data_IF_175071805342
#
_entry.id   IF_175071805342
#
_cell.length_a   1.000
_cell.length_b   1.000
_cell.length_c   1.000
_cell.angle_alpha   90.00
_cell.angle_beta   90.00
_cell.angle_gamma   90.00
#
_symmetry.space_group_name_H-M   'P 1'
#
loop_
_entity.id
_entity.type
_entity.pdbx_description
1 polymer ?
#
# COMPACT_ATOMS: atom_id res chain seq x y z
N UNK A 1 -26.17 -13.50 -12.70
CA UNK A 1 -25.65 -14.80 -12.86
C UNK A 1 -24.85 -14.30 -11.43
N UNK A 2 -24.94 -14.91 -10.38
CA UNK A 2 -24.27 -14.62 -9.42
C UNK A 2 -22.51 -15.47 -9.67
N UNK A 3 -21.31 -14.30 -9.75
CA UNK A 3 -20.51 -14.69 -9.47
C UNK A 3 -19.98 -15.33 -8.51
N UNK A 4 -18.87 -16.54 -8.36
CA UNK A 4 -18.49 -17.50 -7.61
C UNK A 4 -17.49 -16.91 -6.94
N UNK A 5 -17.78 -16.44 -5.31
CA UNK A 5 -16.72 -16.15 -4.13
C UNK A 5 -16.26 -17.51 -3.55
N UNK A 6 -14.65 -17.61 -3.79
CA UNK A 6 -14.13 -19.38 -2.92
C UNK A 6 -12.97 -18.53 -2.09
N UNK A 7 -13.04 -19.07 -1.42
CA UNK A 7 -11.94 -19.24 -0.11
C UNK A 7 -10.31 -19.71 -0.56
N UNK A 8 -9.51 -19.52 -0.55
CA UNK A 8 -7.86 -19.66 -1.05
C UNK A 8 -7.50 -20.32 0.87
N UNK A 9 -6.96 -21.72 1.02
CA UNK A 9 -6.54 -22.02 2.12
C UNK A 9 -5.03 -22.20 1.75
N UNK A 10 -4.05 -21.64 2.92
CA UNK A 10 -2.67 -21.50 2.67
C UNK A 10 -2.38 -22.97 3.77
N UNK A 11 -2.30 -24.18 2.51
CA UNK A 11 -1.86 -25.44 2.97
C UNK A 11 -0.76 -25.56 3.38
N UNK A 12 0.11 -24.81 3.43
CA UNK A 12 1.63 -24.90 4.12
C UNK A 12 1.92 -24.32 5.01
N UNK A 13 1.93 -25.14 6.36
CA UNK A 13 2.75 -25.04 7.45
C UNK A 13 3.89 -24.92 6.81
N UNK A 14 4.71 -24.28 6.62
CA UNK A 14 5.92 -24.11 6.78
C UNK A 14 6.41 -23.50 7.60
N UNK A 15 7.37 -23.65 8.52
CA UNK A 15 7.83 -23.06 9.71
C UNK A 15 8.75 -21.83 9.54
N UNK A 16 7.90 -20.96 10.36
CA UNK A 16 8.43 -19.36 10.54
C UNK A 16 9.69 -19.26 9.39
N UNK A 17 9.54 -18.92 7.76
CA UNK A 17 11.28 -18.81 7.35
C UNK A 17 11.36 -17.94 8.24
N UNK A 18 12.56 -17.73 9.09
CA UNK A 18 13.24 -16.44 9.17
C UNK A 18 13.90 -15.93 7.99
N UNK A 19 13.61 -14.88 7.30
CA UNK A 19 14.38 -14.36 6.83
C UNK A 19 16.29 -14.42 6.54
N UNK A 20 16.95 -14.97 5.98
CA UNK A 20 18.24 -15.41 6.26
C UNK A 20 18.84 -13.82 6.76
N UNK A 21 18.16 -12.81 5.68
CA UNK A 21 19.41 -11.24 5.70
C UNK A 21 19.31 -10.85 7.06
N UNK A 22 18.58 -11.30 7.68
CA UNK A 22 18.37 -10.65 9.25
C UNK A 22 18.82 -11.39 10.21
N UNK A 23 19.73 -12.87 9.70
CA UNK A 23 20.53 -13.06 10.92
C UNK A 23 21.96 -12.57 10.46
N UNK A 24 22.74 -11.81 9.87
CA UNK A 24 23.75 -11.48 9.34
C UNK A 24 23.96 -10.57 10.72
N UNK A 25 23.56 -9.12 11.19
CA UNK A 25 22.97 -8.86 12.37
C UNK A 25 23.50 -9.18 13.95
N UNK A 26 23.46 -10.72 14.08
CA UNK A 26 23.72 -10.80 15.47
C UNK A 26 25.18 -11.15 15.25
N UNK A 27 26.32 -10.70 15.89
CA UNK A 27 27.55 -10.83 15.67
C UNK A 27 28.04 -9.91 17.07
N UNK A 28 28.60 -10.53 17.87
CA UNK A 28 29.26 -10.69 19.43
C UNK A 28 28.23 -10.60 20.67
N UNK A 29 28.55 -11.71 21.24
CA UNK A 29 28.47 -12.20 22.43
C UNK A 29 28.29 -11.07 23.19
N UNK A 30 27.61 -10.85 23.91
CA UNK A 30 27.82 -10.65 25.61
C UNK A 30 27.34 -11.71 26.83
N UNK A 31 28.15 -11.70 27.73
CA UNK A 31 27.54 -12.12 28.72
C UNK A 31 26.29 -12.38 29.79
N UNK A 32 26.22 -13.55 29.96
CA UNK A 32 25.31 -13.96 31.14
C UNK A 32 25.50 -13.37 32.92
N UNK A 33 24.61 -12.08 32.90
CA UNK A 33 24.45 -11.55 33.79
C UNK A 33 23.18 -11.54 33.90
N UNK A 34 22.40 -11.79 34.79
CA UNK A 34 21.07 -11.84 35.74
C UNK A 34 20.71 -10.20 35.92
N UNK A 35 19.50 -9.93 35.14
CA UNK A 35 18.75 -8.66 35.82
C UNK A 35 17.49 -9.67 35.20
N UNK A 36 16.66 -9.65 36.02
CA UNK A 36 15.01 -9.42 35.53
C UNK A 36 14.91 -7.68 35.34
N UNK A 37 14.29 -7.51 34.19
CA UNK A 37 13.92 -6.28 33.55
C UNK A 37 12.26 -6.45 33.14
N UNK A 38 12.11 -5.41 34.35
CA UNK A 38 10.79 -5.54 34.31
C UNK A 38 10.16 -4.42 32.42
N UNK A 39 9.24 -5.20 31.75
CA UNK A 39 8.15 -4.91 30.63
C UNK A 39 7.47 -3.93 31.03
N UNK A 40 8.35 -2.79 31.28
CA UNK A 40 7.29 -1.25 31.29
C UNK A 40 8.28 -0.86 29.26
N UNK A 41 6.91 -1.45 28.71
CA UNK A 41 7.01 -0.58 27.43
C UNK A 41 7.76 0.95 27.20
N UNK A 42 9.15 0.59 26.86
CA UNK A 42 9.77 1.50 26.31
C UNK A 42 9.24 1.97 24.99
N UNK A 43 8.03 2.72 25.21
CA UNK A 43 7.43 4.06 24.58
C UNK A 43 8.83 4.72 24.79
N UNK A 44 9.87 4.55 23.90
CA UNK A 44 9.84 5.85 23.23
C UNK A 44 8.65 7.20 22.88
N UNK A 45 8.50 8.06 23.87
CA UNK A 45 8.08 9.23 24.22
C UNK A 45 8.69 10.40 23.20
N UNK A 46 8.43 9.94 22.08
CA UNK A 46 8.62 11.20 20.80
C UNK A 46 7.44 12.11 21.47
N UNK A 47 8.04 13.26 21.52
CA UNK A 47 6.97 14.00 21.46
C UNK A 47 5.97 14.03 20.27
N UNK A 48 4.59 14.57 20.57
CA UNK A 48 3.57 14.26 19.58
C UNK A 48 4.59 15.31 18.42
N UNK A 49 4.27 15.17 17.35
CA UNK A 49 4.65 16.21 16.76
C UNK A 49 3.57 17.34 16.70
N UNK A 50 4.11 18.59 16.96
CA UNK A 50 3.11 19.48 16.94
C UNK A 50 2.49 19.73 15.87
N UNK A 51 1.41 20.18 15.77
CA UNK A 51 0.31 20.26 14.63
C UNK A 51 0.67 21.83 13.93
N UNK A 52 1.01 22.59 15.37
CA UNK A 52 1.34 23.76 14.60
C UNK A 52 2.94 23.59 13.85
N UNK A 53 3.81 22.52 14.32
CA UNK A 53 5.11 22.46 13.30
C UNK A 53 4.25 22.16 11.76
N UNK A 54 3.28 21.37 11.73
CA UNK A 54 3.29 20.20 10.84
C UNK A 54 2.52 20.91 9.72
N UNK A 55 1.78 22.13 10.34
CA UNK A 55 1.41 23.09 9.69
C UNK A 55 1.95 24.26 8.85
N UNK A 56 2.58 24.69 9.63
CA UNK A 56 4.18 25.83 9.07
C UNK A 56 4.95 24.89 8.38
N UNK A 57 5.34 23.65 8.13
CA UNK A 57 5.26 22.74 6.81
C UNK A 57 4.69 22.82 6.07
N UNK A 58 3.22 23.22 5.93
CA UNK A 58 2.87 23.31 4.69
C UNK A 58 3.23 24.75 4.32
N UNK A 59 3.04 25.48 4.66
CA UNK A 59 3.77 27.01 3.97
C UNK A 59 4.97 27.14 3.15
N UNK A 60 4.24 27.86 1.87
CA UNK A 60 5.22 27.78 1.02
C UNK A 60 6.58 28.89 1.62
N UNK A 61 7.62 28.14 1.25
CA UNK A 61 8.76 28.73 1.49
C UNK A 61 8.87 30.34 1.13
N UNK A 62 8.83 31.32 2.31
CA UNK A 62 8.83 32.86 2.08
C UNK A 62 10.13 33.17 1.07
N UNK A 63 10.55 32.84 0.95
CA UNK A 63 11.75 33.39 -0.45
C UNK A 63 11.94 32.70 -1.44
N UNK A 64 11.07 31.99 -1.68
CA UNK A 64 11.01 30.87 -2.49
C UNK A 64 10.69 31.64 -4.18
N UNK A 65 11.37 31.00 -5.46
CA UNK A 65 11.32 31.32 -6.53
C UNK A 65 9.67 31.05 -7.02
N UNK A 66 8.54 31.61 -6.99
CA UNK A 66 7.27 31.45 -7.81
C UNK A 66 7.46 31.13 -9.00
N UNK A 67 6.98 29.95 -9.79
CA UNK A 67 7.14 29.05 -10.93
C UNK A 67 5.39 29.81 -11.54
N UNK A 68 5.19 30.26 -12.23
CA UNK A 68 3.87 29.93 -13.02
C UNK A 68 4.03 28.37 -13.54
N UNK A 69 3.23 27.89 -13.42
CA UNK A 69 2.32 26.52 -14.06
C UNK A 69 0.93 26.61 -14.51
N UNK A 70 1.32 26.47 -15.57
CA UNK A 70 0.21 26.31 -16.90
C UNK A 70 -1.15 24.92 -16.31
N UNK A 71 -2.23 25.21 -15.96
CA UNK A 71 -3.08 23.75 -15.45
C UNK A 71 -3.61 23.61 -16.88
N UNK A 72 -3.28 22.10 -16.40
CA UNK A 72 -3.43 21.01 -17.57
C UNK A 72 -5.13 20.57 -17.31
N UNK A 73 -5.91 21.13 -18.71
CA UNK A 73 -7.22 20.82 -19.02
C UNK A 73 -8.28 21.85 -17.37
N UNK A 74 -7.34 22.96 -16.96
CA UNK A 74 -8.00 23.61 -16.14
C UNK A 74 -7.71 23.31 -15.26
N UNK A 75 -7.27 21.69 -14.89
CA UNK A 75 -6.58 21.13 -13.20
C UNK A 75 -4.90 21.32 -13.01
N UNK A 76 -5.02 21.25 -11.74
CA UNK A 76 -3.57 21.24 -11.64
C UNK A 76 -2.74 20.53 -10.71
N UNK A 77 -2.16 20.16 -12.00
CA UNK A 77 -1.34 18.54 -12.00
C UNK A 77 0.15 19.38 -12.33
N UNK A 78 1.30 18.77 -10.97
CA UNK A 78 2.66 19.23 -11.54
C UNK A 78 3.20 17.88 -11.16
N UNK A 79 4.52 18.42 -11.90
CA UNK A 79 5.28 17.20 -11.21
C UNK A 79 6.73 18.25 -10.51
N UNK A 80 7.16 17.75 -8.84
CA UNK A 80 7.89 17.61 -8.64
C UNK A 80 9.32 16.78 -8.21
N UNK A 81 10.46 17.38 -7.83
CA UNK A 81 11.56 16.39 -8.13
C UNK A 81 11.71 15.88 -6.28
N UNK A 82 12.05 14.76 -6.61
CA UNK A 82 12.24 14.00 -5.41
C UNK A 82 13.57 14.61 -4.72
N UNK A 83 13.96 14.41 -3.15
CA UNK A 83 15.18 14.26 -3.06
C UNK A 83 15.90 13.69 -3.55
N UNK A 84 17.49 14.28 -4.12
CA UNK A 84 18.42 13.18 -4.59
C UNK A 84 18.39 12.13 -4.16
N UNK A 85 18.68 11.53 -2.64
CA UNK A 85 18.60 10.63 -1.96
C UNK A 85 18.16 9.12 -2.23
N UNK A 86 16.66 9.86 -2.41
CA UNK A 86 15.66 8.90 -2.68
C UNK A 86 15.36 8.51 -4.29
N UNK A 87 15.71 9.27 -4.93
CA UNK A 87 16.13 9.15 -6.62
C UNK A 87 17.47 8.10 -6.96
N UNK A 88 18.10 8.52 -5.88
CA UNK A 88 19.84 7.90 -6.37
C UNK A 88 19.38 6.25 -5.49
N UNK A 89 18.30 6.28 -4.57
CA UNK A 89 18.39 4.67 -4.08
C UNK A 89 17.93 3.62 -4.46
N UNK A 90 16.68 3.98 -6.20
CA UNK A 90 16.39 2.66 -6.93
C UNK A 90 17.75 2.54 -8.03
N UNK A 91 17.58 1.03 -7.82
CA UNK A 91 18.81 0.63 -8.56
C UNK A 91 18.78 0.69 -10.24
N UNK A 92 20.32 0.85 -11.28
CA UNK A 92 20.49 0.99 -12.13
C UNK A 92 19.43 -0.10 -12.54
N UNK A 93 19.54 -0.82 -12.65
CA UNK A 93 18.35 -2.08 -13.51
C UNK A 93 16.96 -1.83 -13.94
N UNK A 94 16.24 -0.95 -12.87
CA UNK A 94 15.27 -0.63 -12.56
C UNK A 94 14.97 0.76 -13.29
N UNK A 95 16.19 1.09 -13.20
CA UNK A 95 16.11 3.09 -13.81
C UNK A 95 16.33 2.92 -15.35
N UNK A 96 16.71 1.46 -16.11
CA UNK A 96 16.66 1.35 -17.37
C UNK A 96 15.16 0.63 -17.80
N UNK A 97 14.52 0.31 -16.99
CA UNK A 97 13.11 0.15 -17.35
C UNK A 97 12.04 0.59 -17.08
N UNK A 98 11.98 1.93 -16.32
CA UNK A 98 11.58 3.29 -15.80
C UNK A 98 11.19 4.01 -16.78
N UNK A 99 9.93 4.57 -17.00
CA UNK A 99 9.82 5.98 -17.68
C UNK A 99 10.85 7.03 -17.58
N UNK A 100 11.04 7.88 -18.34
CA UNK A 100 11.33 9.38 -18.03
C UNK A 100 10.64 10.18 -16.97
N UNK A 101 12.31 10.15 -16.03
CA UNK A 101 11.17 11.47 -14.58
C UNK A 101 10.21 10.24 -13.79
N UNK A 102 10.10 8.79 -14.12
CA UNK A 102 9.14 8.16 -12.74
C UNK A 102 10.07 7.85 -11.39
N UNK A 103 11.00 7.94 -11.65
CA UNK A 103 12.19 7.86 -10.17
C UNK A 103 12.68 9.22 -9.44
N UNK A 104 12.71 9.97 -10.44
CA UNK A 104 13.44 11.37 -10.15
C UNK A 104 12.12 12.65 -10.17
N UNK A 105 11.33 12.55 -10.05
CA UNK A 105 9.47 13.38 -10.15
C UNK A 105 8.63 12.31 -9.62
N UNK A 106 7.84 13.16 -8.41
CA UNK A 106 6.40 12.59 -7.69
C UNK A 106 6.04 13.57 -8.76
N UNK A 107 4.55 13.40 -9.41
CA UNK A 107 3.32 14.09 -9.70
C UNK A 107 2.15 14.16 -8.60
N UNK A 108 1.84 15.87 -8.61
CA UNK A 108 0.98 16.15 -7.06
C UNK A 108 0.19 16.62 -8.15
N UNK A 109 -1.11 16.23 -8.18
CA UNK A 109 -2.54 16.32 -8.83
C UNK A 109 -3.64 16.99 -7.13
N UNK A 110 -4.11 18.30 -7.00
CA UNK A 110 -5.21 18.95 -6.57
C UNK A 110 -6.23 18.73 -7.18
N UNK A 111 -6.87 17.46 -6.55
CA UNK A 111 -8.57 17.00 -7.01
C UNK A 111 -9.40 17.82 -6.79
N UNK A 112 -10.07 18.29 -7.41
CA UNK A 112 -11.08 19.13 -7.13
C UNK A 112 -12.96 18.37 -7.24
N UNK A 113 -13.39 17.68 -7.70
CA UNK A 113 -14.15 16.74 -7.84
C UNK A 113 -14.21 15.52 -7.24
N UNK A 114 -15.78 14.72 -7.16
CA UNK A 114 -15.97 13.87 -6.64
C UNK A 114 -14.82 12.65 -7.23
N UNK A 115 -15.19 11.17 -6.90
CA UNK A 115 -14.35 10.19 -7.07
C UNK A 115 -14.97 9.75 -8.88
N UNK A 116 -16.14 9.83 -8.56
CA UNK A 116 -17.32 9.53 -9.49
C UNK A 116 -16.65 10.33 -11.45
N UNK A 117 -16.32 11.55 -10.75
CA UNK A 117 -16.34 12.16 -11.75
C UNK A 117 -14.86 12.48 -12.20
N UNK A 118 -13.61 11.68 -11.62
CA UNK A 118 -12.38 11.89 -11.85
C UNK A 118 -12.02 10.85 -13.30
N UNK A 119 -12.47 11.55 -14.35
CA UNK A 119 -12.09 10.97 -15.34
C UNK A 119 -11.56 11.51 -16.61
N UNK A 120 -10.78 11.24 -17.70
CA UNK A 120 -10.42 11.79 -18.63
C UNK A 120 -10.90 12.94 -19.31
N UNK A 121 -12.32 12.76 -19.22
CA UNK A 121 -13.18 13.81 -20.17
C UNK A 121 -13.09 14.85 -19.46
N UNK A 122 -12.63 15.07 -17.82
CA UNK A 122 -12.83 16.03 -17.31
C UNK A 122 -11.11 16.50 -17.04
N UNK A 123 -10.06 15.86 -17.93
CA UNK A 123 -8.98 16.55 -17.78
C UNK A 123 -8.33 15.83 -16.61
N UNK A 124 -8.61 14.25 -16.18
CA UNK A 124 -7.86 13.81 -14.78
C UNK A 124 -7.08 12.48 -15.52
N UNK A 125 -5.60 12.40 -15.60
CA UNK A 125 -5.43 10.62 -15.98
C UNK A 125 -4.38 10.55 -15.13
N UNK A 126 -4.02 9.03 -14.51
CA UNK A 126 -2.43 8.94 -13.97
C UNK A 126 -1.59 8.28 -14.70
N UNK A 127 -0.10 8.61 -14.23
CA UNK A 127 0.98 8.37 -15.12
C UNK A 127 1.27 6.65 -15.33
N UNK A 128 0.73 6.17 -14.81
CA UNK A 128 0.82 4.59 -14.96
C UNK A 128 0.18 4.21 -16.07
N UNK A 129 -1.22 5.10 -16.40
CA UNK A 129 -2.03 4.16 -17.36
C UNK A 129 -1.68 5.24 -18.37
N UNK A 130 -1.54 6.43 -18.56
CA UNK A 130 -1.83 7.42 -19.67
C UNK A 130 -0.35 8.36 -19.84
N UNK A 131 0.45 7.95 -19.18
CA UNK A 131 2.15 8.56 -19.50
C UNK A 131 2.55 7.57 -19.79
N UNK A 132 2.82 6.41 -18.92
CA UNK A 132 3.43 4.90 -18.59
C UNK A 132 3.06 3.76 -19.76
N UNK A 133 1.58 4.11 -20.49
CA UNK A 133 0.96 3.41 -21.35
C UNK A 133 0.81 1.96 -20.61
N UNK A 134 0.93 1.53 -19.22
CA UNK A 134 1.40 -0.18 -18.56
C UNK A 134 0.11 -0.20 -18.19
N UNK A 135 -0.42 -2.13 -18.54
CA UNK A 135 -1.57 -2.41 -18.15
C UNK A 135 -1.31 -2.55 -16.43
N UNK A 136 -2.48 -2.66 -15.66
CA UNK A 136 -2.54 -3.48 -14.13
C UNK A 136 -3.28 -4.35 -14.04
N UNK A 137 -2.55 -5.37 -13.51
CA UNK A 137 -3.20 -6.70 -13.04
C UNK A 137 -3.97 -6.57 -11.56
N UNK A 138 -2.86 -5.91 -10.75
CA UNK A 138 -3.70 -5.75 -9.61
C UNK A 138 -3.09 -4.38 -9.23
N UNK A 139 -4.19 -3.90 -8.82
CA UNK A 139 -4.53 -2.72 -7.41
C UNK A 139 -4.88 -3.19 -6.09
N UNK A 140 -3.68 -2.58 -5.37
CA UNK A 140 -3.60 -2.97 -4.21
C UNK A 140 -3.65 -1.50 -3.17
N UNK A 141 -5.32 -1.96 -2.66
CA UNK A 141 -5.80 -0.66 -1.53
C UNK A 141 -5.49 -0.56 -0.50
N UNK A 142 -4.53 0.32 0.49
CA UNK A 142 -4.43 0.13 1.25
C UNK A 142 -5.05 1.38 2.17
N UNK A 143 -6.32 1.38 3.00
CA UNK A 143 -7.59 2.55 3.82
C UNK A 143 -6.60 2.54 5.18
N UNK A 144 -6.56 3.89 4.99
CA UNK A 144 -5.82 4.27 6.52
C UNK A 144 -7.29 5.32 7.03
N UNK A 145 -7.07 5.54 8.42
CA UNK A 145 -8.05 6.87 9.16
C UNK A 145 -6.97 7.43 9.80
N UNK A 146 -6.53 6.72 11.61
CA UNK A 146 -5.67 7.48 12.39
C UNK A 146 -4.60 6.10 12.84
N UNK A 147 -4.04 5.42 12.04
CA UNK A 147 -3.34 4.20 12.54
C UNK A 147 -2.14 5.40 12.92
N UNK A 148 -1.52 4.52 13.91
CA UNK A 148 0.15 4.96 14.27
C UNK A 148 1.11 4.30 12.69
N UNK A 149 2.60 5.27 12.54
CA UNK A 149 3.39 4.82 11.92
C UNK A 149 3.55 3.47 11.82
N UNK A 150 4.08 2.72 12.56
CA UNK A 150 3.77 1.41 13.16
C UNK A 150 3.54 0.48 12.26
N UNK A 151 2.00 1.07 12.39
CA UNK A 151 1.09 -0.03 11.81
C UNK A 151 1.44 0.30 10.79
N UNK A 152 1.66 1.39 10.07
CA UNK A 152 1.53 1.97 8.35
C UNK A 152 2.71 1.14 7.83
N UNK A 153 3.81 1.63 8.45
CA UNK A 153 5.55 0.94 7.90
C UNK A 153 5.04 -0.70 8.11
N UNK A 154 4.46 -1.42 8.96
CA UNK A 154 4.22 -2.69 8.90
C UNK A 154 3.23 -2.82 7.91
N UNK A 155 2.42 -2.63 7.36
CA UNK A 155 1.36 -3.10 5.95
C UNK A 155 2.25 -2.79 4.70
N UNK A 156 2.66 -1.60 4.91
CA UNK A 156 3.54 -1.25 4.05
C UNK A 156 4.77 -2.29 3.49
N UNK A 157 5.40 -2.15 3.88
CA UNK A 157 6.57 -3.01 4.19
C UNK A 157 6.56 -4.69 3.54
N UNK A 158 5.62 -5.23 4.49
CA UNK A 158 4.70 -6.35 4.45
C UNK A 158 4.38 -6.15 2.79
N UNK A 159 3.40 -5.81 2.13
CA UNK A 159 3.15 -5.69 0.57
C UNK A 159 4.11 -5.29 -0.09
N UNK A 160 4.83 -4.86 0.35
CA UNK A 160 5.93 -4.57 -0.90
C UNK A 160 7.08 -5.94 -1.05
N UNK A 161 7.13 -6.61 -0.05
CA UNK A 161 7.92 -7.95 0.07
C UNK A 161 7.10 -9.48 -0.67
N UNK A 162 5.77 -8.89 -0.53
CA UNK A 162 4.70 -9.68 -1.17
C UNK A 162 4.62 -9.41 -2.33
N UNK A 163 4.94 -7.96 -3.53
CA UNK A 163 4.94 -7.71 -4.52
C UNK A 163 6.63 -8.08 -4.98
N UNK A 164 7.66 -7.74 -4.31
CA UNK A 164 8.93 -8.57 -4.52
C UNK A 164 8.80 -10.15 -4.93
N UNK A 165 7.86 -10.76 -4.37
CA UNK A 165 7.46 -12.33 -4.26
C UNK A 165 7.07 -12.99 -5.71
N UNK A 166 6.04 -12.08 -5.66
CA UNK A 166 5.10 -12.56 -6.54
C UNK A 166 5.37 -11.91 -7.77
N UNK A 167 6.51 -11.30 -8.04
CA UNK A 167 7.59 -10.73 -9.23
C UNK A 167 8.25 -12.16 -9.77
N UNK A 168 8.97 -12.56 -8.57
CA UNK A 168 9.47 -13.30 -8.58
C UNK A 168 9.23 -14.71 -8.89
N UNK A 169 8.42 -15.31 -8.53
CA UNK A 169 6.71 -16.54 -8.81
C UNK A 169 6.66 -15.58 -10.24
N UNK A 170 6.05 -15.23 -10.86
CA UNK A 170 5.79 -14.84 -12.03
C UNK A 170 7.13 -15.01 -13.13
N UNK A 171 7.65 -14.48 -13.15
CA UNK A 171 9.08 -14.71 -13.70
C UNK A 171 9.54 -16.34 -14.11
N UNK A 172 9.78 -16.94 -13.28
CA UNK A 172 9.57 -18.03 -13.26
C UNK A 172 8.52 -19.07 -13.63
N UNK A 173 7.20 -18.87 -13.13
CA UNK A 173 6.17 -19.96 -13.60
C UNK A 173 5.87 -19.67 -14.76
N UNK A 174 5.08 -18.47 -14.68
CA UNK A 174 4.42 -18.03 -15.98
C UNK A 174 5.44 -16.86 -16.72
N UNK A 175 6.23 -17.54 -17.45
CA UNK A 175 7.07 -16.54 -18.43
C UNK A 175 6.60 -15.98 -19.97
N UNK A 176 5.43 -16.75 -20.06
CA UNK A 176 4.19 -16.20 -21.32
C UNK A 176 3.37 -15.04 -20.81
N UNK A 177 3.46 -14.47 -19.86
CA UNK A 177 2.74 -12.99 -19.24
C UNK A 177 3.82 -11.76 -19.75
N UNK A 178 5.19 -12.04 -19.80
CA UNK A 178 5.99 -11.59 -19.98
C UNK A 178 5.72 -10.66 -21.78
N UNK A 179 4.83 -9.30 -21.56
CA UNK A 179 4.69 -8.82 -22.77
C UNK A 179 5.56 -7.33 -22.93
N UNK A 180 6.30 -7.41 -22.36
CA UNK A 180 7.71 -6.42 -22.66
C UNK A 180 7.53 -5.52 -21.26
N UNK A 181 6.30 -5.57 -20.02
CA UNK A 181 6.82 -4.78 -18.89
C UNK A 181 6.77 -6.05 -17.85
N UNK A 182 7.86 -5.78 -17.29
CA UNK A 182 7.94 -6.18 -15.85
C UNK A 182 7.36 -6.76 -14.85
N UNK A 183 7.09 -6.98 -14.15
CA UNK A 183 6.24 -7.60 -13.08
C UNK A 183 5.93 -6.75 -12.41
N UNK A 184 6.84 -6.17 -12.32
CA UNK A 184 6.79 -4.76 -11.34
C UNK A 184 5.91 -3.72 -11.66
N UNK A 185 6.08 -3.27 -12.58
CA UNK A 185 4.96 -2.14 -13.67
C UNK A 185 3.40 -2.78 -13.86
N UNK A 186 3.52 -3.74 -13.43
CA UNK A 186 1.91 -4.93 -13.78
C UNK A 186 1.08 -4.31 -12.05
N UNK A 187 2.08 -4.33 -11.06
CA UNK A 187 1.03 -3.51 -10.02
C UNK A 187 1.25 -2.36 -9.25
N UNK A 188 -0.11 -1.76 -8.85
CA UNK A 188 -0.09 -0.53 -8.49
C UNK A 188 -0.71 -0.85 -7.15
N UNK A 189 0.11 0.44 -6.24
CA UNK A 189 -0.55 0.46 -4.43
C UNK A 189 -1.11 1.47 -4.77
N UNK A 190 -2.18 1.85 -3.80
CA UNK A 190 -2.80 2.64 -3.45
C UNK A 190 -3.11 3.39 -2.38
N UNK A 191 -2.60 4.51 -1.81
CA UNK A 191 -3.13 4.46 0.02
C UNK A 191 -4.01 5.51 -0.13
N UNK A 192 -5.04 5.22 0.40
CA UNK A 192 -6.30 6.36 0.47
C UNK A 192 -6.61 6.61 2.44
N UNK A 193 -6.13 7.96 2.46
CA UNK A 193 -5.96 8.43 3.84
C UNK A 193 -7.41 9.45 3.86
N UNK A 194 -8.12 8.87 4.98
CA UNK A 194 -9.57 9.52 5.14
C UNK A 194 -9.69 10.56 6.11
N UNK A 195 -9.04 11.72 5.53
CA UNK A 195 -9.12 13.30 5.91
C UNK A 195 -7.53 13.03 6.42
N UNK A 196 -7.42 14.68 6.78
CA UNK A 196 -6.20 15.19 6.83
C UNK A 196 -5.84 15.22 8.75
N UNK A 197 -7.39 16.28 9.29
CA UNK A 197 -7.49 15.97 10.60
C UNK A 197 -6.71 14.56 11.25
N UNK A 198 -7.80 13.42 11.09
CA UNK A 198 -7.35 12.36 11.86
C UNK A 198 -6.27 11.90 11.33
N UNK A 199 -5.55 12.14 10.63
CA UNK A 199 -4.11 11.55 10.32
C UNK A 199 -3.01 11.67 11.18
N UNK A 200 -2.53 10.88 11.54
CA UNK A 200 -1.04 10.73 12.42
C UNK A 200 0.16 11.12 11.12
N UNK A 201 0.89 12.10 11.75
CA UNK A 201 1.67 13.43 10.87
C UNK A 201 2.90 12.40 10.97
N UNK A 202 3.17 11.45 11.60
CA UNK A 202 4.51 10.92 11.59
C UNK A 202 4.01 9.75 10.37
N UNK A 203 3.46 9.21 10.14
CA UNK A 203 2.84 8.68 9.13
C UNK A 203 3.05 9.56 7.69
N UNK A 204 3.03 10.66 7.38
CA UNK A 204 3.32 11.73 6.44
C UNK A 204 4.78 11.41 6.38
N UNK A 205 5.13 11.90 7.47
CA UNK A 205 6.77 11.78 7.59
C UNK A 205 7.79 10.30 6.74
N UNK A 206 7.14 9.46 6.78
CA UNK A 206 7.17 8.14 6.15
C UNK A 206 7.09 7.49 4.74
N UNK A 207 6.10 8.28 4.41
CA UNK A 207 5.69 8.68 3.04
C UNK A 207 6.68 9.80 2.52
N UNK A 208 7.28 10.56 2.78
CA UNK A 208 8.24 11.72 2.58
C UNK A 208 9.32 11.19 2.80
N UNK A 209 9.97 10.38 3.32
CA UNK A 209 11.36 9.28 3.41
C UNK A 209 10.96 8.75 2.07
N UNK A 210 9.95 8.14 1.61
CA UNK A 210 9.91 7.23 0.84
C UNK A 210 9.96 7.94 -0.49
N UNK A 211 9.53 9.25 -0.37
CA UNK A 211 9.15 10.19 -1.50
C UNK A 211 8.20 9.92 -1.83
N UNK A 212 6.95 9.71 -1.64
CA UNK A 212 5.38 8.95 -1.95
C UNK A 212 4.69 10.76 -1.76
N UNK A 213 5.17 11.06 -1.00
CA UNK A 213 4.58 12.74 -0.33
C UNK A 213 5.98 13.58 0.00
N UNK A 214 4.85 15.15 -0.04
CA UNK A 214 5.85 16.07 0.05
C UNK A 214 5.06 17.71 0.78
N UNK A 215 5.80 17.92 1.40
CA UNK A 215 5.20 18.99 2.59
C UNK A 215 4.88 19.88 1.74
N UNK A 216 4.37 20.81 1.42
CA UNK A 216 4.28 22.30 1.05
C UNK A 216 3.70 22.62 -0.41
N UNK A 217 3.36 21.32 -1.14
CA UNK A 217 2.63 21.50 -2.67
C UNK A 217 1.15 21.08 -2.49
N UNK A 218 0.60 20.93 -1.43
CA UNK A 218 -0.91 21.15 -1.55
C UNK A 218 -1.58 22.10 -1.61
N UNK A 219 -2.61 22.25 -2.43
CA UNK A 219 -3.22 23.45 -2.60
C UNK A 219 -4.75 23.41 -2.02
N UNK A 220 -5.18 24.07 -1.24
CA UNK A 220 -6.34 24.32 -0.91
C UNK A 220 -7.76 24.35 -1.69
N UNK A 221 -6.85 24.98 -3.05
CA UNK A 221 -8.35 25.55 -3.79
C UNK A 221 -7.36 25.30 -5.39
N UNK A 222 -8.23 25.68 -6.26
CA UNK A 222 -7.81 25.81 -7.76
C UNK A 222 -8.96 26.14 -9.03
N UNK A 223 -8.97 27.40 -9.18
CA UNK A 223 -9.94 28.08 -9.69
C UNK A 223 -11.42 28.18 -9.31
N UNK A 224 -11.33 29.13 -7.98
CA UNK A 224 -11.82 28.96 -6.71
C UNK A 224 -12.84 27.40 -6.01
N UNK A 225 -12.64 26.41 -6.95
CA UNK A 225 -12.85 24.90 -6.47
C UNK A 225 -12.38 24.81 -5.03
N UNK A 226 -12.95 24.35 -4.52
CA UNK A 226 -11.81 23.45 -3.46
C UNK A 226 -11.25 21.88 -3.55
N UNK A 227 -10.35 22.13 -3.00
CA UNK A 227 -9.75 20.42 -3.29
C UNK A 227 -10.45 19.70 -2.66
N UNK A 228 -10.88 18.64 -3.28
CA UNK A 228 -11.67 17.05 -2.55
C UNK A 228 -10.85 16.02 -1.92
N UNK A 229 -9.56 16.05 -2.68
CA UNK A 229 -8.54 15.03 -2.33
C UNK A 229 -6.95 15.86 -3.19
N UNK A 230 -5.65 15.14 -2.02
CA UNK A 230 -4.43 15.46 -2.83
C UNK A 230 -3.83 13.87 -3.50
N UNK A 231 -3.68 13.76 -4.50
CA UNK A 231 -3.26 12.85 -5.14
C UNK A 231 -1.54 12.94 -5.69
N UNK A 232 -1.10 12.07 -5.14
CA UNK A 232 0.63 11.95 -5.34
C UNK A 232 1.07 10.90 -5.92
N UNK A 233 1.92 10.62 -6.97
CA UNK A 233 2.29 9.58 -7.60
C UNK A 233 3.59 9.25 -7.59
N UNK A 234 4.11 8.60 -7.44
CA UNK A 234 5.54 8.42 -7.39
C UNK A 234 5.93 6.60 -7.48
N UNK A 235 6.69 6.50 -8.15
CA UNK A 235 7.28 5.24 -8.04
C UNK A 235 8.74 4.59 -7.38
N UNK A 236 8.73 4.00 -5.94
CA UNK A 236 9.77 4.02 -5.21
C UNK A 236 10.18 2.78 -5.34
N UNK A 237 11.31 2.61 -4.60
CA UNK A 237 12.19 0.98 -4.14
C UNK A 237 12.31 1.02 -2.70
N UNK A 238 12.45 2.55 -2.16
CA UNK A 238 12.80 2.33 -0.62
C UNK A 238 11.71 2.23 0.02
N UNK A 239 11.69 1.47 1.37
CA UNK A 239 10.52 1.48 2.77
C UNK A 239 11.54 1.44 3.74
N UNK A 240 9.99 1.48 4.60
CA UNK A 240 10.62 1.70 6.13
C UNK A 240 9.91 0.43 6.59
N UNK A 241 10.99 -0.22 7.50
CA UNK A 241 10.02 -1.27 8.32
C UNK A 241 9.33 -1.55 9.46
N UNK A 242 8.84 -2.29 10.22
CA UNK A 242 8.03 -2.12 11.26
C UNK A 242 9.29 -1.37 12.81
N UNK A 243 9.64 -1.60 12.34
CA UNK A 243 11.04 -0.76 13.67
C UNK A 243 11.58 0.44 13.63
N UNK A 244 10.37 1.74 12.39
CA UNK A 244 10.77 2.36 11.52
C UNK A 244 12.62 2.61 11.19
N UNK A 245 12.86 1.74 10.68
CA UNK A 245 14.35 1.82 10.19
C UNK A 245 14.02 1.81 8.11
N UNK A 246 15.24 2.85 8.06
CA UNK A 246 14.58 2.88 5.81
C UNK A 246 15.64 1.66 5.45
N UNK A 247 14.56 1.08 4.74
CA UNK A 247 15.53 -0.43 4.03
C UNK A 247 15.35 0.16 2.61
N UNK A 248 16.78 0.58 2.09
CA UNK A 248 17.30 0.63 1.00
C UNK A 248 17.88 -0.64 0.22
N UNK A 249 17.31 -1.00 -1.11
CA UNK A 249 18.05 -1.17 -2.06
C UNK A 249 19.79 -1.63 -2.28
N UNK A 250 19.87 -2.77 -2.11
CA UNK A 250 21.74 -2.33 -2.31
C UNK A 250 22.09 -3.63 -3.38
N UNK A 251 23.06 -3.32 -4.12
CA UNK A 251 23.58 -3.90 -5.88
C UNK A 251 24.35 -5.41 -5.54
N UNK A 252 24.33 -5.90 -3.94
CA UNK A 252 24.92 -7.09 -3.74
C UNK A 252 23.88 -7.99 -2.75
N UNK A 253 22.70 -7.36 -2.53
CA UNK A 253 21.90 -8.25 -1.88
C UNK A 253 20.79 -8.41 -3.02
N UNK A 254 20.85 -10.29 -2.95
CA UNK A 254 19.77 -10.85 -3.73
C UNK A 254 18.46 -10.71 -3.49
N UNK A 255 18.04 -10.39 -2.09
CA UNK A 255 16.75 -10.05 -1.15
C UNK A 255 16.14 -8.42 -1.62
N UNK A 256 16.74 -7.50 -2.43
CA UNK A 256 16.09 -6.56 -2.70
C UNK A 256 14.44 -6.57 -3.34
N UNK A 257 13.84 -5.24 -2.54
CA UNK A 257 13.26 -5.38 -2.86
C UNK A 257 12.88 -4.76 -4.78
N UNK A 258 11.40 -4.46 -5.47
CA UNK A 258 11.26 -4.13 -6.40
C UNK A 258 10.72 -2.46 -6.56
N UNK A 259 11.07 -1.92 -7.37
CA UNK A 259 9.99 -0.94 -7.35
C UNK A 259 8.78 -0.95 -7.25
N UNK A 260 7.92 0.00 -6.46
CA UNK A 260 6.22 -0.27 -6.45
C UNK A 260 6.07 1.25 -6.89
N UNK A 261 4.62 1.00 -7.51
CA UNK A 261 3.91 2.17 -8.30
C UNK A 261 3.09 2.66 -7.35
N UNK A 262 3.49 4.06 -6.62
CA UNK A 262 2.46 3.87 -5.40
C UNK A 262 1.61 5.39 -5.72
N UNK A 263 0.06 5.38 -5.70
CA UNK A 263 -0.93 6.12 -5.76
C UNK A 263 -1.41 6.74 -4.23
N UNK A 264 -0.66 7.92 -3.48
CA UNK A 264 -1.10 8.56 -2.62
C UNK A 264 -2.34 9.49 -2.46
N UNK A 265 -3.57 8.89 -2.32
CA UNK A 265 -5.06 9.79 -2.33
C UNK A 265 -5.33 9.78 -0.83
N UNK A 266 -4.76 11.31 -0.41
CA UNK A 266 -4.92 12.19 0.81
C UNK A 266 -6.55 12.91 0.68
N UNK A 267 -7.55 12.50 1.16
CA UNK A 267 -8.45 13.44 1.31
C UNK A 267 -8.57 14.43 2.43
N UNK A 268 -9.12 15.30 1.41
CA UNK A 268 -9.16 16.61 2.43
C UNK A 268 -9.97 16.84 3.91
N UNK A 269 -10.74 15.92 3.72
CA UNK A 269 -12.00 15.85 4.90
C UNK A 269 -12.13 14.39 5.03
N UNK A 270 -12.37 14.27 6.21
CA UNK A 270 -12.73 12.63 6.41
C UNK A 270 -14.26 12.45 5.88
N UNK A 271 -14.67 11.49 4.97
CA UNK A 271 -15.85 10.79 4.02
C UNK A 271 -16.28 9.25 4.52
N UNK A 272 -15.47 8.67 5.90
CA UNK A 272 -15.57 7.45 6.01
C UNK A 272 -15.63 6.40 4.86
N UNK A 273 -14.90 4.74 5.69
CA UNK A 273 -14.49 4.13 4.79
C UNK A 273 -15.10 4.13 3.04
N UNK A 274 -16.42 4.07 2.98
CA UNK A 274 -17.37 4.27 1.71
C UNK A 274 -16.97 4.86 1.18
N UNK A 275 -16.48 6.60 1.04
CA UNK A 275 -16.18 7.25 0.51
C UNK A 275 -14.36 6.87 -0.36
N UNK A 276 -13.90 6.13 0.87
CA UNK A 276 -12.02 5.26 0.43
C UNK A 276 -12.07 4.33 -0.79
N UNK A 277 -13.40 3.41 -0.37
CA UNK A 277 -13.76 2.77 -1.26
C UNK A 277 -14.17 3.17 -2.60
N UNK A 278 -14.95 4.31 -2.37
CA UNK A 278 -15.23 5.05 -3.77
C UNK A 278 -14.18 5.30 -4.91
N UNK A 279 -13.14 6.23 -4.38
CA UNK A 279 -12.22 6.42 -4.58
C UNK A 279 -11.29 5.20 -5.20
N UNK A 280 -11.51 4.10 -4.54
CA UNK A 280 -10.15 2.77 -4.79
C UNK A 280 -11.22 2.47 -6.21
N UNK A 281 -12.60 2.20 -6.22
CA UNK A 281 -12.90 1.68 -7.52
C UNK A 281 -13.66 2.17 -8.46
N UNK A 282 -14.11 3.71 -8.38
CA UNK A 282 -14.57 4.20 -9.08
C UNK A 282 -13.56 5.69 -9.61
N UNK A 283 -12.73 6.04 -9.67
CA UNK A 283 -11.81 6.63 -9.44
C UNK A 283 -10.66 6.05 -10.17
N UNK A 284 -9.66 5.25 -8.98
CA UNK A 284 -8.73 4.78 -9.44
C UNK A 284 -8.31 3.53 -10.43
N UNK A 285 -9.53 2.86 -10.09
CA UNK A 285 -10.07 1.46 -10.22
C UNK A 285 -10.38 1.89 -12.09
N UNK A 286 -11.29 2.80 -12.23
CA UNK A 286 -11.42 3.27 -13.69
C UNK A 286 -11.19 3.73 -14.50
N UNK A 287 -9.89 4.02 -13.95
CA UNK A 287 -8.67 4.71 -14.61
C UNK A 287 -7.50 3.39 -15.03
N UNK A 288 -7.27 2.79 -14.07
CA UNK A 288 -6.55 1.91 -13.75
C UNK A 288 -6.84 0.39 -14.61
N UNK A 289 -8.20 0.03 -14.68
CA UNK A 289 -8.87 -1.08 -15.09
C UNK A 289 -7.94 -2.24 -14.59
N UNK A 290 -8.03 -2.20 -13.15
CA UNK A 290 -7.08 -3.26 -13.34
C UNK A 290 -7.82 -4.76 -13.51
N UNK A 291 -7.21 -5.90 -13.36
CA UNK A 291 -7.78 -7.27 -13.38
C UNK A 291 -8.43 -7.98 -11.61
N UNK A 292 -7.61 -7.42 -11.14
CA UNK A 292 -8.09 -7.48 -10.17
C UNK A 292 -7.46 -5.94 -8.57
N UNK A 293 -8.36 -6.24 -7.83
CA UNK A 293 -8.16 -4.89 -6.71
C UNK A 293 -8.09 -5.64 -5.61
N UNK A 294 -7.79 -5.69 -4.61
CA UNK A 294 -7.02 -6.39 -3.50
C UNK A 294 -7.09 -5.52 -2.02
N UNK A 295 -7.85 -5.14 -1.09
CA UNK A 295 -8.39 -4.23 0.02
C UNK A 295 -7.24 -4.80 1.01
N UNK A 296 -6.32 -4.33 1.69
CA UNK A 296 -6.00 -4.03 2.91
C UNK A 296 -5.92 -2.99 4.06
N UNK A 297 -6.25 -3.16 4.86
CA UNK A 297 -6.86 -2.42 5.97
C UNK A 297 -5.31 -2.19 6.86
N UNK A 298 -4.50 -0.84 6.66
CA UNK A 298 -3.73 -0.44 7.37
C UNK A 298 -3.57 -1.08 9.01
N UNK A 299 -2.66 -1.76 9.65
CA UNK A 299 -2.19 -2.80 10.28
C UNK A 299 -2.60 -4.19 10.17
N UNK A 300 -2.92 -4.17 9.53
CA UNK A 300 -3.09 -5.55 8.14
C UNK A 300 -1.63 -6.00 8.05
N UNK A 301 -0.73 -7.42 8.36
CA UNK A 301 0.70 -7.42 7.76
C UNK A 301 -0.05 -8.72 6.96
N UNK A 302 0.13 -8.75 5.44
CA UNK A 302 -0.02 -9.73 4.21
C UNK A 302 1.23 -10.72 4.71
N UNK A 303 0.90 -11.90 4.70
CA UNK A 303 1.74 -13.12 5.00
C UNK A 303 2.58 -13.57 4.03
N UNK A 304 3.73 -14.42 3.93
CA UNK A 304 4.36 -14.42 2.85
C UNK A 304 3.63 -15.06 1.86
N UNK A 305 3.95 -14.63 0.46
CA UNK A 305 3.13 -14.86 -0.73
C UNK A 305 1.91 -14.55 -0.66
N UNK A 306 1.22 -14.16 0.12
CA UNK A 306 -0.75 -14.01 0.52
C UNK A 306 -0.89 -13.16 -1.23
N UNK A 307 -0.46 -12.29 -1.10
CA UNK A 307 -0.60 -11.46 -2.16
C UNK A 307 -0.85 -12.56 -3.97
N UNK A 308 0.57 -13.48 -3.65
CA UNK A 308 0.79 -14.34 -4.79
C UNK A 308 -0.93 -15.24 -4.92
N UNK A 309 -0.89 -16.06 -4.09
CA UNK A 309 -1.98 -16.66 -3.56
C UNK A 309 -3.50 -16.46 -4.23
N UNK A 310 -3.47 -15.21 -3.72
CA UNK A 310 -5.03 -14.13 -4.20
C UNK A 310 -4.91 -14.17 -5.99
N UNK A 311 -4.04 -13.85 -5.89
CA UNK A 311 -3.78 -12.96 -7.41
C UNK A 311 -3.94 -14.78 -8.56
N UNK A 312 -3.33 -16.15 -7.94
CA UNK A 312 -3.17 -17.36 -8.34
C UNK A 312 -4.33 -17.86 -8.27
N UNK A 313 -5.57 -17.77 -7.52
CA UNK A 313 -6.63 -17.86 -7.50
C UNK A 313 -7.92 -17.12 -8.93
N UNK A 314 -7.68 -16.16 -8.98
CA UNK A 314 -7.98 -15.14 -10.07
C UNK A 314 -7.57 -15.84 -11.11
N UNK A 315 -6.13 -16.27 -11.48
CA UNK A 315 -5.50 -16.67 -12.72
C UNK A 315 -6.13 -18.05 -13.27
N UNK A 316 -6.39 -18.88 -12.13
CA UNK A 316 -6.39 -19.95 -12.55
C UNK A 316 -7.96 -20.42 -12.55
N UNK A 317 -9.02 -19.35 -11.91
CA UNK A 317 -10.57 -19.56 -11.92
C UNK A 317 -10.86 -17.88 -12.89
N UNK A 318 -11.45 -17.72 -14.03
CA UNK A 318 -11.91 -16.78 -14.69
C UNK A 318 -13.39 -16.01 -14.11
N UNK A 319 -13.86 -17.16 -13.67
CA UNK A 319 -15.11 -17.39 -12.87
C UNK A 319 -15.60 -16.50 -11.58
N UNK A 320 -14.08 -16.51 -11.02
CA UNK A 320 -13.73 -15.88 -9.49
C UNK A 320 -14.34 -14.83 -9.83
N UNK A 321 -15.24 -14.32 -8.65
CA UNK A 321 -15.84 -13.33 -8.25
C UNK A 321 -14.86 -12.11 -7.11
N UNK A 322 -14.98 -13.10 -6.64
CA UNK A 322 -14.27 -12.52 -4.74
C UNK A 322 -13.32 -13.60 -4.06
N UNK A 323 -12.29 -13.49 -3.49
CA UNK A 323 -11.83 -14.26 -2.34
C UNK A 323 -11.21 -12.89 -0.91
N UNK A 324 -10.57 -14.38 -0.24
CA UNK A 324 -10.37 -13.76 1.08
C UNK A 324 -9.09 -14.23 1.49
N UNK A 325 -7.88 -13.88 2.18
CA UNK A 325 -7.15 -15.00 2.91
C UNK A 325 -7.37 -15.00 4.48
N UNK A 326 -6.86 -16.31 4.75
CA UNK A 326 -7.16 -16.05 6.12
C UNK A 326 -6.13 -15.12 7.13
N UNK A 327 -7.34 -14.71 8.11
CA UNK A 327 -6.74 -14.08 9.15
C UNK A 327 -6.96 -14.45 10.48
N UNK A 328 -5.45 -14.07 11.21
CA UNK A 328 -5.02 -14.13 12.36
C UNK A 328 -4.81 -13.23 13.48
N UNK A 329 -5.23 -13.32 14.69
CA UNK A 329 -5.10 -12.02 15.57
C UNK A 329 -3.39 -12.11 15.93
N UNK A 330 -2.72 -11.05 16.36
CA UNK A 330 -1.25 -11.03 16.18
C UNK A 330 -0.93 -11.25 17.80
N UNK A 331 -0.72 -12.24 17.86
CA UNK A 331 -0.67 -13.49 19.49
C UNK A 331 0.81 -13.36 19.98
N UNK A 332 1.50 -12.21 19.28
CA UNK A 332 2.88 -12.07 20.21
C UNK A 332 3.57 -13.42 21.29
N UNK A 333 3.58 -14.49 20.52
CA UNK A 333 4.16 -15.92 20.91
C UNK A 333 3.18 -16.51 21.64
N UNK A 334 1.70 -16.27 21.19
CA UNK A 334 0.82 -16.45 22.46
C UNK A 334 0.54 -15.95 23.55
N UNK A 335 1.32 -14.90 24.16
CA UNK A 335 1.46 -14.09 25.34
C UNK A 335 -0.38 -13.09 24.98
N UNK A 336 -0.47 -13.09 24.11
CA UNK A 336 -1.98 -11.84 24.42
C UNK A 336 -3.07 -12.78 24.45
N UNK A 337 -2.43 -14.02 24.37
CA UNK A 337 -3.90 -15.15 24.96
C UNK A 337 -4.16 -15.14 26.31
N UNK A 338 -3.74 -14.85 26.98
CA UNK A 338 -4.23 -14.62 28.24
C UNK A 338 -5.01 -13.16 28.63
N UNK A 339 -5.16 -12.52 27.56
CA UNK A 339 -6.33 -11.82 27.10
C UNK A 339 -7.66 -12.19 26.90
N UNK A 340 -8.69 -11.98 27.75
CA UNK A 340 -9.72 -13.08 27.30
C UNK A 340 -10.74 -12.45 25.71
N UNK A 341 -10.40 -11.06 25.29
CA UNK A 341 -10.94 -10.37 24.40
C UNK A 341 -10.20 -11.04 23.03
N UNK A 342 -9.18 -11.08 23.19
CA UNK A 342 -7.85 -11.52 22.34
C UNK A 342 -8.17 -13.12 21.91
N UNK A 343 -8.74 -13.87 22.96
CA UNK A 343 -8.18 -15.02 23.11
C UNK A 343 -9.82 -15.62 22.02
N UNK A 344 -10.79 -14.70 22.47
CA UNK A 344 -12.30 -14.95 21.79
C UNK A 344 -12.20 -14.66 20.64
N UNK A 345 -11.74 -13.43 20.11
CA UNK A 345 -11.10 -12.55 18.86
C UNK A 345 -10.32 -13.71 17.92
N UNK A 346 -9.45 -14.66 18.64
CA UNK A 346 -8.62 -15.40 17.91
C UNK A 346 -8.89 -16.38 17.65
N UNK A 347 -10.46 -17.10 18.46
CA UNK A 347 -11.10 -18.22 17.86
C UNK A 347 -12.02 -18.23 17.22
N UNK A 348 -12.86 -17.06 17.06
CA UNK A 348 -13.53 -16.34 16.39
C UNK A 348 -13.31 -16.90 14.90
N UNK A 349 -12.28 -16.04 14.49
CA UNK A 349 -11.29 -15.82 13.42
C UNK A 349 -10.62 -17.31 12.87
N UNK A 350 -10.60 -18.97 13.31
CA UNK A 350 -10.31 -19.96 13.40
C UNK A 350 -11.59 -20.75 13.15
N UNK A 351 -12.22 -20.63 13.84
CA UNK A 351 -13.80 -20.75 13.56
C UNK A 351 -14.08 -20.57 12.32
N UNK A 352 -14.37 -19.42 12.00
CA UNK A 352 -14.81 -18.84 10.57
C UNK A 352 -13.98 -19.57 9.58
N UNK A 353 -12.33 -19.35 9.82
CA UNK A 353 -11.35 -19.76 8.92
C UNK A 353 -11.67 -21.36 8.34
N UNK A 354 -11.80 -21.80 9.31
CA UNK A 354 -11.69 -23.50 9.34
C UNK A 354 -13.03 -24.24 8.81
N UNK A 355 -14.23 -23.95 9.47
CA UNK A 355 -15.21 -24.11 9.32
C UNK A 355 -16.05 -23.40 8.27
N UNK A 356 -16.57 -22.39 8.71
CA UNK A 356 -17.54 -21.56 8.27
C UNK A 356 -17.75 -21.28 6.50
N UNK A 357 -16.00 -20.51 6.42
CA UNK A 357 -16.17 -20.21 4.77
C UNK A 357 -15.49 -21.27 4.02
N UNK A 358 -15.21 -22.05 4.37
CA UNK A 358 -14.65 -23.35 3.59
C UNK A 358 -16.18 -24.15 3.17
N UNK A 359 -16.93 -23.88 4.11
CA UNK A 359 -18.41 -24.84 3.86
C UNK A 359 -19.48 -23.96 2.73
N UNK A 360 -19.62 -22.35 3.02
CA UNK A 360 -19.68 -21.42 2.28
C UNK A 360 -19.13 -21.92 0.65
N UNK A 361 -18.22 -21.69 0.72
CA UNK A 361 -17.21 -22.02 -0.21
C UNK A 361 -17.56 -23.41 -1.32
N UNK A 362 -17.74 -24.28 -0.31
CA UNK A 362 -18.14 -25.33 -1.48
C UNK A 362 -19.47 -25.13 -1.92
N UNK A 363 -20.71 -24.59 -1.49
CA UNK A 363 -21.42 -23.81 -2.03
C UNK A 363 -21.63 -23.04 -3.01
N UNK A 364 -20.30 -22.35 -3.29
CA UNK A 364 -19.65 -21.58 -4.84
C UNK A 364 -20.15 -19.65 -3.79
N UNK A 365 -20.68 -19.85 -3.06
CA UNK A 365 -20.93 -18.33 -2.16
C UNK A 365 -20.44 -17.92 -0.82
N UNK A 366 -19.40 -17.25 -0.82
CA UNK A 366 -18.91 -16.79 0.88
C UNK A 366 -19.34 -15.46 0.99
N UNK A 367 -20.33 -15.47 2.37
CA UNK A 367 -21.22 -14.55 2.35
C UNK A 367 -20.61 -13.37 3.14
N UNK A 368 -19.55 -13.58 3.48
CA UNK A 368 -18.53 -12.08 4.35
C UNK A 368 -17.32 -12.42 3.74
N UNK A 369 -16.38 -11.60 2.98
CA UNK A 369 -15.06 -11.21 2.67
C UNK A 369 -14.88 -10.00 3.61
N UNK A 370 -13.77 -10.39 4.30
CA UNK A 370 -13.11 -9.62 4.89
C UNK A 370 -12.91 -8.37 4.87
N UNK A 371 -12.98 -7.23 5.31
CA UNK A 371 -12.31 -5.95 5.02
C UNK A 371 -10.93 -5.63 4.93
N UNK A 372 -10.22 -6.47 5.65
CA UNK A 372 -9.10 -6.08 6.22
C UNK A 372 -8.19 -6.54 5.47
N UNK A 373 -8.20 -8.13 4.75
CA UNK A 373 -7.50 -8.49 3.60
C UNK A 373 -8.69 -9.73 2.45
N UNK A 374 -9.10 -8.53 1.44
CA UNK A 374 -10.16 -9.60 0.43
C UNK A 374 -9.78 -8.92 -0.84
N UNK A 375 -9.65 -9.88 -2.21
CA UNK A 375 -9.67 -8.95 -3.08
C UNK A 375 -10.69 -9.85 -4.24
N UNK A 376 -10.92 -9.01 -5.27
CA UNK A 376 -11.78 -9.02 -5.62
C UNK A 376 -11.34 -8.70 -7.34
N UNK A 377 -12.15 -9.65 -8.29
CA UNK A 377 -12.60 -9.48 -9.61
C UNK A 377 -12.88 -8.06 -10.25
N UNK A 378 -12.24 -6.98 -10.26
CA UNK A 378 -12.76 -5.63 -10.69
C UNK A 378 -13.98 -5.50 -11.89
N UNK A 379 -13.69 -6.56 -12.69
CA UNK A 379 -15.44 -6.28 -13.57
C UNK A 379 -16.33 -7.22 -12.73
N UNK A 380 -16.30 -7.66 -12.01
CA UNK A 380 -17.14 -8.35 -10.60
C UNK A 380 -18.19 -7.38 -9.59
N UNK A 381 -17.10 -6.43 -9.83
CA UNK A 381 -17.38 -4.98 -8.48
C UNK A 381 -18.46 -4.07 -9.63
N UNK A 382 -17.93 -3.57 -10.72
CA UNK A 382 -18.24 -2.83 -12.29
C UNK A 382 -19.78 -2.90 -12.14
N UNK A 383 -20.25 -3.99 -12.03
CA UNK A 383 -21.88 -5.03 -12.12
C UNK A 383 -21.73 -5.30 -13.99
#
# INVERSE_FOLDING_TARGET
MYKRQEYIWDVYDEPDYEDPSLQSLRVSSFDKGSLEQDDSELHLDMPPVDEDRWEARQQPPQHGRTRQVQLTSGNWIVDYPVPTPVANAVLPEYREQGAPKEFTHMRYSAVTCDPDDFVLENGWGLRTRYEYERPTDILIALTYYNEDRNLLTRTMHSVMLNIRDMCRKWSKRYPHMDDGHPGWQRVVVSLVFDGIDPCDKEALDVLATMGVYQDGVMKRQVNDKETVAHLFEYTTQVSVDSTPQLVQPSPTSHNNLVPVQMIFCFKQRNAKKINSHRWVFHALGRMLQPDMVVLVDVGTKPGHLALYHLWQAFYHRPTLGGACGEIHAMIRHGMKLFNPLVAAQNFEYKISNILDKPLESLFGYVSVLPGAFSAYRFQAVLG
#
